data_IF_622559075959
#
_entry.id   IF_622559075959
#
_cell.length_a   1.000
_cell.length_b   1.000
_cell.length_c   1.000
_cell.angle_alpha   90.00
_cell.angle_beta   90.00
_cell.angle_gamma   90.00
#
_symmetry.space_group_name_H-M   'P 1'
#
loop_
_entity.id
_entity.type
_entity.pdbx_description
1 polymer ?
#
# COMPACT_ATOMS: atom_id res chain seq x y z
N UNK A 1 -10.86 -20.35 14.51
CA UNK A 1 -10.00 -19.55 14.58
C UNK A 1 -8.49 -20.78 15.34
N UNK A 2 -7.64 -21.22 14.80
CA UNK A 2 -6.51 -21.48 15.27
C UNK A 2 -5.11 -21.27 16.11
N UNK A 3 -5.42 -19.72 15.93
CA UNK A 3 -4.73 -18.76 16.45
C UNK A 3 -4.64 -19.07 18.57
N UNK A 4 -6.15 -19.56 18.84
CA UNK A 4 -6.61 -19.49 20.26
C UNK A 4 -5.69 -21.06 20.74
N UNK A 5 -5.57 -21.66 19.53
CA UNK A 5 -4.67 -23.21 20.04
C UNK A 5 -3.46 -23.66 20.03
N UNK A 6 -2.65 -22.19 19.62
CA UNK A 6 -1.09 -21.96 19.16
C UNK A 6 -0.54 -21.82 20.68
N UNK A 7 0.15 -22.53 21.22
CA UNK A 7 0.85 -22.43 22.26
C UNK A 7 2.03 -21.26 22.59
N UNK A 8 1.96 -20.56 23.54
CA UNK A 8 2.84 -19.51 23.71
C UNK A 8 3.71 -19.21 23.28
N UNK A 9 4.47 -20.15 23.49
CA UNK A 9 5.93 -20.13 22.67
C UNK A 9 6.08 -20.21 21.32
N UNK A 10 5.55 -20.50 20.42
CA UNK A 10 5.05 -20.43 19.09
C UNK A 10 4.06 -19.65 18.60
N UNK A 11 3.17 -18.52 19.19
CA UNK A 11 2.38 -17.48 18.91
C UNK A 11 3.00 -16.50 18.31
N UNK A 12 4.04 -16.22 18.65
CA UNK A 12 4.91 -14.97 18.12
C UNK A 12 5.70 -15.37 16.63
N UNK A 13 5.64 -16.30 16.67
CA UNK A 13 6.20 -17.45 15.35
C UNK A 13 4.92 -17.13 14.15
N UNK A 14 3.97 -17.27 14.76
CA UNK A 14 2.55 -17.68 14.00
C UNK A 14 2.18 -15.93 13.13
N UNK A 15 2.01 -15.20 14.46
CA UNK A 15 1.51 -13.77 14.53
C UNK A 15 2.56 -12.97 13.28
N UNK A 16 3.84 -13.81 13.28
CA UNK A 16 4.56 -12.60 12.35
C UNK A 16 4.55 -13.24 11.70
N UNK A 17 4.19 -15.10 10.85
CA UNK A 17 3.70 -15.26 9.49
C UNK A 17 2.67 -14.58 9.01
N UNK A 18 1.41 -14.58 9.70
CA UNK A 18 0.70 -13.68 9.40
C UNK A 18 0.41 -12.22 9.38
N UNK A 19 1.38 -11.72 9.78
CA UNK A 19 1.63 -10.26 9.44
C UNK A 19 2.66 -10.02 8.04
N UNK A 20 3.26 -10.97 8.29
CA UNK A 20 4.09 -11.37 6.91
C UNK A 20 3.07 -11.31 5.89
N UNK A 21 2.60 -12.51 5.52
CA UNK A 21 1.56 -12.72 4.36
C UNK A 21 0.53 -11.51 3.99
N UNK A 22 0.07 -10.57 5.26
CA UNK A 22 -1.14 -10.04 4.75
C UNK A 22 -0.51 -8.34 4.20
N UNK A 23 0.90 -8.32 4.95
CA UNK A 23 1.62 -7.27 4.30
C UNK A 23 2.39 -7.34 2.98
N UNK A 24 2.45 -8.79 2.71
CA UNK A 24 2.95 -8.99 1.26
C UNK A 24 2.13 -9.70 0.34
N UNK A 25 1.19 -9.87 -0.31
CA UNK A 25 -0.17 -10.52 -0.81
C UNK A 25 0.79 -11.37 -2.03
N UNK A 26 2.66 -11.31 -2.05
CA UNK A 26 2.97 -12.37 -2.80
C UNK A 26 4.27 -12.73 -2.21
N UNK A 27 4.59 -13.62 -1.62
CA UNK A 27 6.08 -14.20 -0.89
C UNK A 27 6.69 -15.21 -1.96
N UNK A 28 7.52 -14.93 -1.92
CA UNK A 28 8.55 -16.18 -3.01
C UNK A 28 9.60 -16.31 -2.60
N UNK A 29 10.62 -17.63 -2.95
CA UNK A 29 11.86 -17.75 -1.99
C UNK A 29 12.90 -16.42 -2.11
N UNK A 30 12.54 -15.30 -2.52
CA UNK A 30 13.06 -14.48 -3.05
C UNK A 30 13.04 -12.62 -2.14
N UNK A 31 11.30 -13.30 -2.24
CA UNK A 31 10.36 -11.70 -2.01
C UNK A 31 9.51 -11.98 -1.02
N UNK A 32 9.02 -11.09 -0.26
CA UNK A 32 10.37 -10.00 0.39
C UNK A 32 11.79 -10.16 0.59
N UNK A 33 12.08 -11.13 1.39
CA UNK A 33 12.82 -12.19 1.59
C UNK A 33 13.03 -13.64 1.51
N UNK A 34 14.14 -14.18 1.78
CA UNK A 34 14.66 -15.80 2.12
C UNK A 34 13.85 -16.38 2.99
N UNK A 35 13.31 -15.27 4.14
CA UNK A 35 13.24 -16.49 5.32
C UNK A 35 11.43 -15.94 5.61
N UNK A 36 10.92 -15.45 4.63
CA UNK A 36 9.37 -15.23 4.78
C UNK A 36 8.57 -16.31 4.11
N UNK A 37 9.31 -17.17 3.19
CA UNK A 37 8.10 -18.02 2.52
C UNK A 37 8.40 -19.58 3.34
N UNK A 38 9.60 -19.57 4.11
CA UNK A 38 9.76 -20.42 5.01
C UNK A 38 8.98 -20.75 6.46
N UNK A 39 8.55 -19.86 7.06
CA UNK A 39 8.10 -19.18 8.09
C UNK A 39 6.53 -19.21 7.75
N UNK A 40 6.27 -18.93 6.79
CA UNK A 40 4.60 -19.22 6.24
C UNK A 40 4.16 -20.58 6.39
N UNK A 41 4.97 -20.85 5.47
CA UNK A 41 4.84 -22.82 5.30
C UNK A 41 4.76 -23.49 6.67
N UNK A 42 5.60 -23.30 7.96
CA UNK A 42 5.66 -23.72 8.62
C UNK A 42 4.05 -23.57 9.69
N UNK A 43 3.35 -22.81 8.95
CA UNK A 43 1.96 -22.35 9.83
C UNK A 43 1.15 -22.45 8.88
N UNK A 44 0.97 -22.89 7.60
CA UNK A 44 0.23 -22.77 5.91
C UNK A 44 -1.51 -23.21 5.97
N UNK A 45 -1.52 -24.52 7.36
CA UNK A 45 -2.88 -24.77 7.59
C UNK A 45 -3.65 -23.81 8.50
N UNK A 46 -3.31 -23.13 9.57
CA UNK A 46 -3.34 -22.34 10.34
C UNK A 46 -4.01 -20.72 9.96
N UNK A 47 -3.22 -20.82 9.04
CA UNK A 47 -3.38 -19.09 8.18
C UNK A 47 -3.88 -19.56 7.23
N UNK A 48 -3.99 -20.32 6.31
CA UNK A 48 -5.72 -20.91 5.39
C UNK A 48 -6.60 -20.77 6.17
N UNK A 49 -6.94 -21.22 7.13
CA UNK A 49 -8.05 -21.50 8.01
C UNK A 49 -8.67 -19.77 8.62
N UNK A 50 -7.59 -19.40 9.24
CA UNK A 50 -7.70 -18.12 9.91
C UNK A 50 -8.13 -17.08 9.06
N UNK A 51 -6.89 -16.93 8.14
CA UNK A 51 -7.62 -15.63 7.06
C UNK A 51 -8.87 -15.96 6.37
N UNK A 52 -9.42 -17.39 6.01
CA UNK A 52 -10.66 -17.45 5.11
C UNK A 52 -11.52 -17.17 6.33
N UNK A 53 -11.57 -17.72 7.19
CA UNK A 53 -12.60 -17.74 8.89
C UNK A 53 -13.11 -15.72 8.88
N UNK A 54 -11.80 -15.12 9.26
CA UNK A 54 -11.71 -13.91 9.53
C UNK A 54 -11.60 -12.85 8.65
N UNK A 55 -11.19 -12.73 7.33
CA UNK A 55 -11.68 -11.60 6.22
C UNK A 55 -11.97 -12.33 5.45
N UNK A 56 -12.13 -13.80 4.92
CA UNK A 56 -12.43 -14.39 3.69
C UNK A 56 -11.55 -14.32 2.52
N UNK A 57 -10.43 -14.24 2.99
CA UNK A 57 -9.15 -14.57 2.34
C UNK A 57 -8.88 -15.87 1.85
N UNK A 58 -8.35 -16.26 0.68
CA UNK A 58 -8.11 -17.48 0.00
C UNK A 58 -6.13 -17.27 0.35
N UNK A 59 -5.81 -18.30 0.73
CA UNK A 59 -4.12 -18.35 0.90
C UNK A 59 -3.55 -19.98 0.35
N UNK A 60 -2.73 -19.57 -0.66
CA UNK A 60 -1.87 -20.83 -1.37
C UNK A 60 -1.03 -20.19 -1.41
N UNK A 61 -0.44 -22.03 -0.19
CA UNK A 61 0.91 -21.96 -0.41
C UNK A 61 1.55 -23.44 -0.90
N UNK A 62 2.56 -22.60 -2.05
CA UNK A 62 3.33 -24.04 -2.72
C UNK A 62 5.13 -24.05 -1.78
N UNK A 63 5.84 -25.05 -2.57
CA UNK A 63 6.74 -24.78 -1.89
C UNK A 63 7.99 -23.68 -2.56
N UNK A 64 7.31 -23.12 -3.26
CA UNK A 64 8.19 -21.81 -4.48
C UNK A 64 7.71 -20.43 -3.98
N UNK A 65 6.27 -20.74 -3.70
CA UNK A 65 5.14 -19.49 -3.30
C UNK A 65 4.23 -19.35 -2.50
N UNK A 66 3.63 -18.52 -1.76
CA UNK A 66 2.93 -18.06 -1.34
C UNK A 66 1.54 -17.04 -1.44
N UNK A 67 0.43 -17.10 -1.91
CA UNK A 67 -0.34 -15.99 -2.43
C UNK A 67 -1.89 -15.65 -1.51
N UNK A 68 -1.43 -14.46 -0.92
CA UNK A 68 -2.87 -14.36 -0.32
C UNK A 68 -3.75 -13.60 -1.54
N UNK A 69 -5.11 -14.11 -1.49
CA UNK A 69 -6.35 -13.56 -2.68
C UNK A 69 -6.72 -12.72 -1.81
N UNK A 70 -6.69 -11.37 -1.37
CA UNK A 70 -7.45 -10.46 -0.68
C UNK A 70 -8.44 -10.29 -1.77
N UNK A 71 -9.69 -10.22 -0.73
CA UNK A 71 -11.18 -9.62 -0.82
C UNK A 71 -11.31 -8.19 -0.75
N UNK A 72 -11.29 -7.11 -1.82
CA UNK A 72 -11.25 -5.88 -1.54
C UNK A 72 -12.80 -5.48 -1.49
N UNK A 73 -12.48 -4.08 -0.85
CA UNK A 73 -13.87 -3.52 0.21
C UNK A 73 -14.10 -2.23 -0.82
N UNK A 74 -13.40 -1.73 -1.00
CA UNK A 74 -13.04 -0.15 -1.69
C UNK A 74 -12.23 -0.42 -2.24
N UNK A 75 -12.04 0.84 -3.82
CA UNK A 75 -11.01 1.25 -4.36
C UNK A 75 -10.31 2.07 -3.40
N UNK A 76 -8.54 1.79 -3.77
CA UNK A 76 -7.47 2.72 -3.04
C UNK A 76 -6.83 2.87 -3.81
N UNK A 77 -6.30 4.39 -4.10
CA UNK A 77 -5.38 4.75 -4.73
C UNK A 77 -4.17 4.76 -4.19
N UNK A 78 -3.79 4.49 -2.90
CA UNK A 78 -3.12 4.47 -1.88
C UNK A 78 -1.85 3.57 -1.98
N UNK A 79 -1.78 2.31 -3.13
CA UNK A 79 -0.93 1.78 -2.81
C UNK A 79 -0.34 0.84 -4.30
N UNK A 80 0.01 2.20 -4.87
CA UNK A 80 0.93 1.99 -6.31
C UNK A 80 1.87 1.04 -6.79
N UNK A 81 2.02 0.33 -7.57
CA UNK A 81 3.19 -0.01 -7.73
C UNK A 81 4.56 0.80 -8.20
N UNK A 82 5.75 0.36 -7.95
CA UNK A 82 7.00 1.28 -7.35
C UNK A 82 7.85 0.12 -8.05
N UNK A 83 8.97 1.53 -8.25
CA UNK A 83 10.51 0.62 -8.83
C UNK A 83 11.00 0.48 -7.61
N UNK A 84 11.77 -0.84 -8.09
CA UNK A 84 13.14 -0.60 -6.82
C UNK A 84 13.58 0.83 -6.20
N UNK A 85 13.40 1.95 -7.11
CA UNK A 85 14.04 3.18 -6.98
C UNK A 85 12.96 4.38 -5.94
N UNK A 86 11.79 3.46 -6.04
CA UNK A 86 10.32 4.25 -5.03
C UNK A 86 9.39 4.81 -5.81
N UNK A 87 10.23 4.98 -7.06
CA UNK A 87 9.39 5.50 -8.25
C UNK A 87 7.77 5.21 -8.35
N UNK A 88 7.04 6.15 -8.73
CA UNK A 88 5.10 5.10 -8.31
C UNK A 88 5.64 5.19 -10.17
N UNK A 89 4.69 3.63 -10.62
CA UNK A 89 4.44 3.07 -11.98
C UNK A 89 3.49 4.43 -12.72
N UNK A 90 3.85 4.62 -13.71
CA UNK A 90 2.65 5.70 -14.22
C UNK A 90 1.61 4.44 -15.74
N UNK A 91 0.64 5.01 -16.08
CA UNK A 91 0.16 4.45 -16.90
C UNK A 91 0.89 3.27 -18.10
N UNK A 92 2.22 3.76 -18.46
CA UNK A 92 2.76 3.40 -19.18
C UNK A 92 3.25 1.79 -19.10
N UNK A 93 4.10 2.66 -17.47
CA UNK A 93 4.69 1.17 -16.86
C UNK A 93 3.55 0.14 -16.41
N UNK A 94 2.63 0.40 -15.92
CA UNK A 94 1.39 -0.95 -15.47
C UNK A 94 1.07 -1.21 -16.84
N UNK A 95 1.18 -0.95 -18.72
CA UNK A 95 0.82 -1.25 -19.45
C UNK A 95 1.98 -2.27 -20.25
N UNK A 96 3.08 -1.76 -19.50
CA UNK A 96 4.00 -2.52 -20.11
C UNK A 96 4.53 -3.82 -19.14
N UNK A 97 4.18 -3.80 -17.99
CA UNK A 97 4.08 -4.79 -17.14
C UNK A 97 3.23 -6.01 -17.00
N UNK A 98 1.91 -5.47 -17.54
CA UNK A 98 0.38 -6.04 -18.01
C UNK A 98 1.36 -7.22 -19.38
N UNK A 99 1.50 -6.69 -20.15
CA UNK A 99 2.07 -7.23 -21.72
C UNK A 99 3.22 -7.88 -21.40
N UNK A 100 4.32 -7.94 -20.33
CA UNK A 100 5.41 -8.52 -20.05
C UNK A 100 4.78 -9.92 -19.53
N UNK A 101 4.08 -9.77 -18.56
CA UNK A 101 3.41 -10.99 -17.84
C UNK A 101 3.00 -11.94 -18.87
N UNK A 102 1.88 -11.05 -20.02
CA UNK A 102 1.43 -11.98 -21.11
C UNK A 102 2.45 -12.49 -21.72
N UNK A 103 3.31 -12.22 -22.31
CA UNK A 103 4.19 -12.81 -23.33
C UNK A 103 5.46 -13.42 -21.85
N UNK A 104 5.80 -13.81 -21.15
CA UNK A 104 6.38 -14.60 -20.15
C UNK A 104 5.57 -15.34 -19.84
N UNK A 105 4.16 -15.62 -19.47
CA UNK A 105 3.30 -16.73 -19.79
C UNK A 105 3.48 -17.58 -20.79
N UNK A 106 3.82 -17.29 -22.22
CA UNK A 106 3.80 -18.22 -23.26
C UNK A 106 5.43 -18.03 -23.44
N UNK A 107 6.34 -17.91 -23.05
CA UNK A 107 7.86 -18.15 -23.14
C UNK A 107 8.56 -19.03 -22.78
N UNK A 108 9.77 -19.67 -22.76
CA UNK A 108 10.13 -20.75 -22.44
C UNK A 108 10.95 -20.37 -21.00
N UNK A 109 11.78 -21.27 -21.05
CA UNK A 109 12.07 -21.34 -19.28
C UNK A 109 13.71 -20.07 -19.48
N UNK A 110 13.64 -19.39 -20.53
CA UNK A 110 14.33 -18.38 -21.26
C UNK A 110 13.95 -17.47 -21.65
N UNK A 111 13.95 -16.39 -21.26
CA UNK A 111 14.06 -14.79 -22.49
C UNK A 111 15.20 -13.87 -22.52
N UNK A 112 15.34 -13.33 -23.42
CA UNK A 112 16.31 -11.50 -23.87
C UNK A 112 15.39 -10.48 -23.48
N UNK A 113 16.46 -9.72 -23.05
CA UNK A 113 15.37 -8.58 -23.28
C UNK A 113 15.02 -7.82 -24.12
N UNK A 114 15.57 -8.29 -25.80
CA UNK A 114 15.20 -7.88 -26.49
C UNK A 114 14.20 -8.64 -26.75
N UNK A 115 14.28 -9.88 -27.23
CA UNK A 115 12.82 -10.98 -27.01
C UNK A 115 12.12 -10.72 -26.85
N UNK A 116 11.74 -10.25 -25.18
CA UNK A 116 10.71 -9.49 -24.30
C UNK A 116 10.22 -8.43 -24.62
N UNK A 117 11.15 -7.78 -25.00
CA UNK A 117 10.63 -6.25 -25.85
C UNK A 117 10.47 -5.95 -27.11
N UNK A 118 10.34 -7.23 -27.94
CA UNK A 118 9.75 -7.51 -29.26
C UNK A 118 7.99 -7.99 -29.04
N UNK A 119 8.19 -8.86 -28.22
CA UNK A 119 7.15 -9.59 -28.03
C UNK A 119 5.65 -8.45 -27.34
N UNK A 120 6.40 -7.34 -26.45
CA UNK A 120 5.72 -6.53 -25.84
C UNK A 120 5.09 -5.52 -27.02
N UNK A 121 5.93 -5.17 -27.85
CA UNK A 121 5.83 -3.86 -28.61
C UNK A 121 4.88 -4.37 -29.98
N UNK A 122 4.46 -5.99 -30.42
CA UNK A 122 4.25 -6.41 -30.94
C UNK A 122 2.48 -6.38 -30.51
N UNK A 123 2.29 -7.02 -29.15
CA UNK A 123 1.52 -6.67 -27.99
C UNK A 123 0.73 -5.90 -27.98
N UNK A 124 1.34 -4.51 -28.00
CA UNK A 124 1.04 -3.10 -28.20
C UNK A 124 0.26 -2.53 -29.29
N UNK A 125 0.48 -3.02 -30.16
CA UNK A 125 -0.10 -2.80 -31.35
C UNK A 125 -1.67 -3.29 -31.00
N UNK A 126 -2.01 -3.30 -30.19
CA UNK A 126 -3.66 -3.66 -30.02
C UNK A 126 -4.16 -3.35 -29.13
N UNK A 127 -3.81 -2.05 -28.16
CA UNK A 127 -3.77 -1.02 -27.60
C UNK A 127 -3.72 0.25 -28.66
N UNK A 128 -4.45 0.59 -28.93
CA UNK A 128 -5.27 2.59 -28.84
C UNK A 128 -4.03 3.43 -28.27
N UNK A 129 -3.42 4.06 -28.60
CA UNK A 129 -2.13 4.79 -27.98
C UNK A 129 -0.95 4.50 -27.18
N UNK A 130 -0.58 3.40 -27.58
CA UNK A 130 0.31 2.94 -26.57
C UNK A 130 1.06 1.76 -27.88
N UNK A 131 2.75 1.94 -27.16
CA UNK A 131 3.27 1.74 -28.31
C UNK A 131 4.80 1.42 -27.39
N UNK A 132 5.60 -0.04 -27.70
CA UNK A 132 6.35 0.10 -27.18
C UNK A 132 7.96 0.87 -28.63
N UNK A 133 9.03 1.53 -28.36
CA UNK A 133 9.54 1.93 -29.40
C UNK A 133 10.92 1.82 -28.79
N UNK A 134 12.07 1.23 -29.43
CA UNK A 134 13.34 1.16 -28.42
C UNK A 134 13.98 2.17 -28.66
N UNK A 135 13.98 2.95 -29.64
CA UNK A 135 14.76 4.22 -29.74
C UNK A 135 14.57 5.33 -29.38
N UNK A 136 13.21 5.32 -28.11
CA UNK A 136 12.41 6.08 -27.04
C UNK A 136 13.26 5.57 -25.91
N UNK A 137 14.05 6.28 -25.20
CA UNK A 137 14.62 6.40 -24.01
C UNK A 137 13.38 6.29 -22.99
N UNK A 138 12.42 7.14 -23.66
CA UNK A 138 10.97 6.87 -22.40
C UNK A 138 10.56 5.65 -22.16
N UNK A 139 10.85 5.09 -23.34
CA UNK A 139 9.59 4.01 -23.57
C UNK A 139 10.67 2.92 -23.09
N UNK A 140 12.17 2.50 -23.59
CA UNK A 140 13.06 1.42 -22.51
C UNK A 140 13.00 1.55 -21.00
N UNK A 141 13.50 2.90 -20.67
CA UNK A 141 13.50 2.96 -19.42
C UNK A 141 11.98 2.53 -18.39
N UNK A 142 10.51 2.40 -19.13
CA UNK A 142 9.92 2.19 -18.57
C UNK A 142 9.20 0.66 -18.86
N UNK A 143 10.00 0.02 -19.74
CA UNK A 143 9.71 -1.35 -20.04
C UNK A 143 10.73 -2.03 -18.85
N UNK A 144 11.73 -1.68 -18.71
CA UNK A 144 13.05 -1.66 -17.57
C UNK A 144 12.42 -1.95 -16.26
N UNK A 145 12.06 -0.87 -15.64
CA UNK A 145 11.39 -0.29 -14.48
C UNK A 145 10.03 -1.90 -14.21
N UNK A 146 9.97 -2.16 -15.71
CA UNK A 146 8.34 -3.12 -15.16
C UNK A 146 9.50 -4.50 -15.37
N UNK A 147 10.21 -4.95 -15.77
CA UNK A 147 11.11 -6.01 -16.00
C UNK A 147 12.05 -5.87 -14.31
N UNK A 148 12.12 -4.80 -14.07
CA UNK A 148 13.17 -4.77 -13.17
C UNK A 148 11.69 -5.03 -11.88
N UNK A 149 10.49 -4.43 -11.51
CA UNK A 149 9.54 -5.16 -10.39
C UNK A 149 8.96 -6.45 -10.87
N UNK A 150 9.52 -6.96 -12.24
CA UNK A 150 8.81 -8.59 -11.79
C UNK A 150 10.35 -9.05 -11.40
N UNK A 151 11.88 -8.87 -11.60
CA UNK A 151 12.49 -9.69 -11.14
C UNK A 151 12.91 -9.32 -9.76
N UNK A 152 12.77 -8.28 -9.32
CA UNK A 152 12.08 -7.58 -7.41
C UNK A 152 11.82 -8.89 -7.27
N UNK A 153 10.22 -9.24 -7.59
CA UNK A 153 9.87 -10.30 -7.02
C UNK A 153 10.03 -12.45 -6.90
N UNK A 154 11.19 -11.81 -8.12
CA UNK A 154 11.56 -13.43 -8.70
C UNK A 154 10.87 -13.91 -9.39
N UNK A 155 9.86 -13.55 -10.30
CA UNK A 155 9.88 -13.88 -11.46
C UNK A 155 10.52 -14.19 -12.63
N UNK A 156 11.57 -13.23 -12.53
CA UNK A 156 12.70 -12.91 -13.48
C UNK A 156 13.90 -13.13 -12.85
N UNK A 157 14.95 -14.08 -12.98
CA UNK A 157 16.40 -13.95 -12.21
C UNK A 157 17.20 -13.43 -13.45
N UNK A 158 18.52 -12.47 -13.46
CA UNK A 158 19.37 -12.02 -14.24
C UNK A 158 20.24 -13.50 -14.62
N UNK A 159 20.23 -14.04 -15.58
CA UNK A 159 21.30 -15.52 -15.71
C UNK A 159 23.05 -14.44 -16.33
N UNK A 160 22.62 -13.79 -17.17
CA UNK A 160 23.60 -12.95 -17.66
C UNK A 160 23.42 -11.23 -18.43
N UNK A 161 24.42 -10.63 -18.74
CA UNK A 161 24.35 -9.28 -19.38
C UNK A 161 23.66 -8.09 -17.81
N UNK A 162 23.13 -7.01 -18.71
CA UNK A 162 22.67 -6.07 -17.58
C UNK A 162 21.92 -5.06 -18.74
N UNK A 163 20.52 -4.86 -18.46
CA UNK A 163 19.78 -4.43 -18.31
C UNK A 163 19.57 -2.75 -18.89
N UNK A 164 20.83 -2.37 -17.93
CA UNK A 164 20.93 -1.06 -18.12
C UNK A 164 21.17 -0.61 -19.46
N UNK A 165 23.00 -1.41 -19.45
CA UNK A 165 23.04 -1.68 -20.89
C UNK A 165 22.17 -1.80 -22.25
N UNK A 166 21.35 -2.30 -21.96
CA UNK A 166 19.73 -2.85 -23.13
C UNK A 166 19.21 -1.38 -23.00
N UNK A 167 19.06 -0.92 -21.92
CA UNK A 167 18.17 0.70 -21.90
C UNK A 167 19.53 1.72 -22.34
N UNK A 168 20.88 1.49 -22.21
CA UNK A 168 21.40 2.73 -22.92
C UNK A 168 21.74 2.44 -24.38
N UNK A 169 21.99 1.35 -24.95
CA UNK A 169 22.03 0.80 -26.53
C UNK A 169 21.44 -0.33 -26.59
N UNK A 170 20.22 -0.28 -26.82
CA UNK A 170 19.58 -2.00 -27.44
C UNK A 170 20.57 -2.84 -28.50
N UNK A 171 21.32 -2.37 -29.28
CA UNK A 171 22.25 -2.62 -29.89
C UNK A 171 23.57 -3.39 -29.81
N UNK A 172 24.34 -2.67 -28.76
CA UNK A 172 25.17 -3.31 -28.13
C UNK A 172 24.83 -3.66 -26.54
N UNK A 173 23.82 -3.29 -25.96
CA UNK A 173 23.39 -4.37 -24.60
C UNK A 173 22.21 -5.39 -25.05
N UNK A 174 22.66 -6.09 -23.61
CA UNK A 174 21.76 -7.15 -23.47
C UNK A 174 21.61 -7.89 -22.45
N UNK A 175 20.36 -8.64 -21.96
CA UNK A 175 20.35 -9.13 -20.88
C UNK A 175 18.99 -10.83 -20.85
N UNK A 176 20.02 -11.72 -20.24
CA UNK A 176 19.15 -12.66 -20.39
C UNK A 176 18.69 -12.96 -19.15
N UNK A 177 17.98 -13.18 -19.42
CA UNK A 177 16.35 -13.93 -17.86
C UNK A 177 16.25 -15.51 -17.95
N UNK A 178 16.07 -15.94 -16.54
CA UNK A 178 15.57 -17.34 -16.02
C UNK A 178 14.31 -16.76 -15.54
N UNK A 179 13.33 -17.19 -16.34
CA UNK A 179 11.72 -17.14 -16.01
C UNK A 179 11.30 -18.19 -15.15
N UNK A 180 10.87 -18.02 -14.14
CA UNK A 180 10.12 -18.34 -13.11
C UNK A 180 8.70 -18.48 -12.53
N UNK A 181 8.06 -19.73 -13.77
CA UNK A 181 6.73 -19.88 -13.76
C UNK A 181 6.19 -19.75 -12.90
N UNK A 182 6.04 -20.53 -11.92
CA UNK A 182 5.37 -20.43 -10.58
C UNK A 182 4.95 -18.99 -10.41
N UNK A 183 6.41 -18.37 -9.71
CA UNK A 183 6.04 -16.79 -9.96
C UNK A 183 5.03 -16.24 -10.85
N UNK A 184 5.83 -16.12 -12.08
CA UNK A 184 4.94 -15.42 -13.18
C UNK A 184 3.32 -15.85 -13.07
N UNK A 185 3.11 -17.07 -12.81
CA UNK A 185 1.35 -17.24 -12.67
C UNK A 185 0.94 -17.12 -11.30
N UNK A 186 1.71 -17.09 -10.29
CA UNK A 186 0.93 -16.00 -8.97
C UNK A 186 0.78 -14.74 -8.92
N UNK A 187 1.72 -14.25 -9.53
CA UNK A 187 1.30 -12.89 -9.75
C UNK A 187 -0.11 -12.36 -10.46
N UNK A 188 0.07 -12.83 -11.72
CA UNK A 188 -1.53 -12.45 -12.28
C UNK A 188 -2.46 -13.59 -12.15
N UNK A 189 -3.39 -13.42 -11.39
CA UNK A 189 -4.51 -14.81 -11.06
C UNK A 189 -5.67 -13.23 -10.85
N UNK A 190 -6.44 -13.33 -11.72
CA UNK A 190 -7.44 -11.97 -11.34
C UNK A 190 -8.67 -12.82 -10.33
N UNK A 191 -9.61 -12.16 -9.75
CA UNK A 191 -10.91 -13.65 -9.18
C UNK A 191 -11.86 -13.31 -10.06
N UNK A 192 -11.90 -12.96 -10.91
CA UNK A 192 -12.96 -13.26 -12.12
C UNK A 192 -12.15 -12.80 -13.72
N UNK A 193 -13.02 -13.34 -14.49
CA UNK A 193 -12.27 -13.28 -16.08
C UNK A 193 -12.60 -11.64 -16.37
N UNK A 194 -11.25 -11.12 -16.37
CA UNK A 194 -11.90 -9.40 -16.80
C UNK A 194 -12.47 -9.60 -17.71
N UNK A 195 -12.50 -10.13 -18.95
CA UNK A 195 -13.68 -9.69 -19.91
C UNK A 195 -15.11 -9.68 -20.05
N UNK A 196 -15.21 -9.72 -18.96
CA UNK A 196 -16.52 -9.72 -18.78
C UNK A 196 -17.04 -8.61 -17.49
N UNK A 197 -15.59 -7.76 -16.96
CA UNK A 197 -15.81 -6.63 -16.00
C UNK A 197 -16.22 -5.31 -16.99
N UNK A 198 -17.54 -5.17 -16.51
CA UNK A 198 -18.02 -3.54 -17.45
C UNK A 198 -18.07 -2.07 -16.13
N UNK A 199 -18.17 -2.86 -14.99
CA UNK A 199 -17.69 -1.58 -14.45
C UNK A 199 -16.51 -2.40 -12.96
N UNK A 200 -15.38 -2.01 -12.61
CA UNK A 200 -14.23 -1.86 -11.53
C UNK A 200 -15.19 -2.10 -10.75
N UNK A 201 -16.47 -1.57 -10.01
CA UNK A 201 -17.33 -2.27 -8.63
C UNK A 201 -17.28 -3.75 -9.01
N UNK A 202 -17.24 -4.44 -10.21
CA UNK A 202 -17.21 -5.89 -10.13
C UNK A 202 -16.08 -6.26 -9.92
N UNK A 203 -15.19 -5.65 -9.76
CA UNK A 203 -13.59 -6.36 -8.86
C UNK A 203 -13.79 -6.02 -7.28
N UNK A 204 -14.49 -5.71 -6.80
CA UNK A 204 -15.02 -5.25 -5.19
C UNK A 204 -15.96 -5.99 -5.17
N UNK A 205 -15.83 -6.97 -3.80
CA UNK A 205 -16.85 -7.28 -3.17
C UNK A 205 -18.17 -7.06 -3.39
N UNK A 206 -19.13 -7.13 -4.46
CA UNK A 206 -20.51 -7.05 -5.15
C UNK A 206 -21.34 -7.97 -4.65
N UNK A 207 -22.14 -7.80 -3.90
CA UNK A 207 -23.64 -8.24 -4.23
C UNK A 207 -23.86 -9.94 -3.84
N UNK A 208 -22.61 -10.78 -4.02
CA UNK A 208 -22.56 -12.64 -4.29
C UNK A 208 -23.38 -13.12 -2.56
N UNK A 209 -23.00 -12.40 -1.99
CA UNK A 209 -23.17 -12.88 0.02
C UNK A 209 -23.96 -11.94 0.51
N UNK A 210 -24.94 -11.07 -0.19
CA UNK A 210 -25.92 -10.00 0.29
C UNK A 210 -26.51 -9.57 -0.73
N UNK A 211 -27.38 -9.94 -1.80
CA UNK A 211 -28.38 -9.67 -2.95
C UNK A 211 -29.95 -10.14 -1.91
N UNK A 212 -30.88 -9.05 -2.86
CA UNK A 212 -31.26 -9.48 -2.04
C UNK A 212 -32.43 -10.72 -1.74
N UNK A 213 -31.96 -11.18 -0.35
CA UNK A 213 -32.35 -12.93 -0.43
C UNK A 213 -31.44 -13.33 0.47
N UNK A 214 -29.80 -12.86 0.71
CA UNK A 214 -29.24 -13.32 1.89
C UNK A 214 -30.00 -13.28 3.24
N UNK A 215 -29.77 -14.56 4.16
CA UNK A 215 -30.32 -14.10 5.18
C UNK A 215 -29.33 -13.47 6.61
N UNK A 216 -30.27 -13.31 6.97
CA UNK A 216 -29.99 -11.92 8.49
C UNK A 216 -28.28 -12.60 9.24
N UNK A 217 -28.22 -13.70 9.55
CA UNK A 217 -26.77 -14.41 9.53
C UNK A 217 -25.77 -14.21 9.16
N UNK A 218 -26.13 -14.49 7.31
CA UNK A 218 -24.47 -14.31 6.27
C UNK A 218 -24.51 -12.49 6.14
N UNK A 219 -25.72 -11.97 6.05
CA UNK A 219 -25.02 -10.35 5.81
C UNK A 219 -24.18 -9.93 6.86
N UNK A 220 -24.32 -10.16 8.40
CA UNK A 220 -23.67 -10.07 9.50
C UNK A 220 -22.62 -10.76 9.41
N UNK A 221 -22.18 -11.62 9.01
CA UNK A 221 -21.14 -12.60 8.69
C UNK A 221 -19.95 -11.87 8.02
N UNK A 222 -21.03 -10.93 6.89
CA UNK A 222 -20.45 -10.41 5.76
C UNK A 222 -19.85 -8.81 6.29
N UNK A 223 -20.67 -8.19 6.81
CA UNK A 223 -20.21 -7.07 7.49
C UNK A 223 -19.07 -7.47 8.49
N UNK A 224 -19.20 -8.24 9.55
CA UNK A 224 -17.84 -8.59 10.06
C UNK A 224 -16.36 -9.03 9.81
N UNK A 225 -16.84 -9.65 8.70
CA UNK A 225 -15.18 -9.80 7.49
C UNK A 225 -14.65 -8.08 7.33
N UNK A 226 -15.39 -7.57 6.68
CA UNK A 226 -15.35 -6.16 6.31
C UNK A 226 -15.16 -5.28 7.11
N UNK A 227 -15.06 -5.47 8.10
CA UNK A 227 -15.22 -4.97 9.84
C UNK A 227 -13.31 -5.48 9.51
N UNK A 228 -13.24 -6.11 9.61
CA UNK A 228 -11.76 -7.40 10.41
C UNK A 228 -10.63 -6.93 8.91
N UNK A 229 -11.25 -6.90 8.24
CA UNK A 229 -10.45 -6.39 6.42
C UNK A 229 -9.93 -5.00 7.22
N UNK A 230 -11.36 -3.70 6.92
CA UNK A 230 -10.97 -2.45 7.37
C UNK A 230 -9.35 -2.53 8.60
N UNK A 231 -9.98 -3.32 9.49
CA UNK A 231 -8.94 -3.00 10.40
C UNK A 231 -7.29 -3.42 10.19
N UNK A 232 -7.50 -4.08 9.20
CA UNK A 232 -5.90 -4.64 8.40
C UNK A 232 -4.96 -3.83 7.87
N UNK A 233 -6.08 -3.55 6.78
CA UNK A 233 -5.50 -2.16 5.26
C UNK A 233 -5.85 -0.85 5.81
N UNK A 234 -6.70 -0.63 6.84
CA UNK A 234 -6.60 0.76 7.32
C UNK A 234 -5.48 1.55 8.48
N UNK A 235 -5.28 2.46 8.01
CA UNK A 235 -4.17 3.02 9.50
C UNK A 235 -4.87 3.29 10.34
N UNK A 236 -6.38 3.90 10.10
CA UNK A 236 -7.15 3.88 11.11
C UNK A 236 -8.50 3.64 10.72
N UNK A 237 -9.74 3.23 11.76
CA UNK A 237 -10.90 2.57 11.00
C UNK A 237 -11.96 3.65 11.56
N UNK A 238 -12.42 4.88 11.72
CA UNK A 238 -13.19 5.78 12.20
C UNK A 238 -14.27 5.00 11.72
N UNK A 239 -15.18 5.11 12.89
CA UNK A 239 -16.52 4.74 13.36
C UNK A 239 -17.81 5.79 12.10
N UNK A 240 -17.26 7.16 12.37
CA UNK A 240 -18.24 7.57 11.37
C UNK A 240 -18.31 7.10 9.75
N UNK A 241 -17.55 6.31 9.08
CA UNK A 241 -16.69 5.97 8.09
C UNK A 241 -17.91 4.76 7.42
N UNK A 242 -18.03 4.44 8.55
CA UNK A 242 -18.74 2.64 9.10
C UNK A 242 -20.29 2.79 8.51
N UNK A 243 -21.03 1.58 7.75
CA UNK A 243 -22.41 1.94 8.02
C UNK A 243 -23.05 1.26 9.19
N UNK A 244 -24.35 1.40 9.69
CA UNK A 244 -24.42 1.15 11.20
C UNK A 244 -24.75 0.03 11.67
N UNK A 245 -24.42 -1.28 10.87
CA UNK A 245 -24.23 -2.78 11.58
C UNK A 245 -22.50 -3.09 11.75
N UNK A 246 -21.77 -2.10 10.95
CA UNK A 246 -20.17 -2.39 11.17
C UNK A 246 -20.03 -1.55 11.88
N UNK A 247 -20.65 -0.29 12.26
CA UNK A 247 -20.26 0.96 13.65
C UNK A 247 -20.31 -0.38 14.62
N UNK A 248 -21.87 -1.02 15.08
CA UNK A 248 -22.05 -1.66 16.22
C UNK A 248 -20.90 -2.61 15.97
N UNK A 249 -20.55 -3.56 15.01
CA UNK A 249 -19.71 -4.43 14.75
C UNK A 249 -18.28 -4.18 15.46
N UNK A 250 -17.77 -3.15 14.92
CA UNK A 250 -16.53 -2.48 15.49
C UNK A 250 -16.81 -2.20 16.65
N UNK A 251 -17.84 -1.93 17.98
CA UNK A 251 -17.63 -1.51 18.77
C UNK A 251 -17.29 -2.79 19.73
N UNK A 252 -17.68 -4.00 19.04
CA UNK A 252 -17.77 -5.13 20.18
C UNK A 252 -15.77 -5.74 20.27
N UNK A 253 -16.03 -6.16 21.39
CA UNK A 253 -14.20 -6.08 22.03
C UNK A 253 -13.77 -7.37 21.26
N UNK A 254 -14.96 -8.58 21.28
CA UNK A 254 -14.70 -9.85 20.54
C UNK A 254 -14.09 -10.01 19.07
N UNK A 255 -14.92 -9.29 18.06
CA UNK A 255 -14.54 -8.66 17.22
C UNK A 255 -12.84 -8.46 16.66
N UNK A 256 -12.51 -7.26 17.82
CA UNK A 256 -10.99 -6.24 17.58
C UNK A 256 -10.23 -7.60 18.35
N UNK A 257 -10.29 -8.46 19.28
CA UNK A 257 -9.40 -9.00 19.92
C UNK A 257 -8.89 -10.34 19.13
N UNK A 258 -10.14 -10.60 18.02
CA UNK A 258 -9.47 -12.15 16.79
C UNK A 258 -8.76 -11.46 16.25
N UNK A 259 -9.01 -10.21 15.93
CA UNK A 259 -7.74 -9.56 14.97
C UNK A 259 -6.30 -9.39 15.77
N UNK A 260 -6.60 -8.82 16.96
CA UNK A 260 -5.36 -9.02 18.36
C UNK A 260 -4.52 -9.92 18.11
N UNK A 261 -4.91 -11.20 18.12
CA UNK A 261 -4.68 -12.82 18.51
C UNK A 261 -3.97 -12.81 17.39
N UNK A 262 -5.03 -12.87 15.79
CA UNK A 262 -4.05 -13.37 14.59
C UNK A 262 -2.76 -12.01 14.58
N UNK A 263 -2.47 -11.14 15.08
CA UNK A 263 -1.90 -9.90 13.85
C UNK A 263 -1.02 -10.20 15.25
N UNK A 264 -0.41 -10.35 16.46
CA UNK A 264 -0.01 -9.80 17.35
C UNK A 264 -0.09 -8.58 17.99
N UNK A 265 -0.73 -7.52 17.11
CA UNK A 265 -0.50 -6.10 17.39
C UNK A 265 -1.22 -5.54 18.30
N UNK A 266 -1.48 -4.31 19.05
CA UNK A 266 -2.18 -4.02 19.98
C UNK A 266 -3.90 -3.11 19.18
N UNK A 267 -4.71 -3.30 19.88
CA UNK A 267 -5.74 -2.04 19.40
C UNK A 267 -5.76 -1.12 20.56
N UNK A 268 -5.90 0.08 19.90
CA UNK A 268 -6.33 1.43 20.30
C UNK A 268 -7.45 1.86 20.28
N UNK A 269 -8.47 1.92 21.02
CA UNK A 269 -9.81 2.19 20.48
C UNK A 269 -10.52 3.54 21.32
N UNK A 270 -10.57 4.63 20.52
CA UNK A 270 -11.20 5.45 21.04
C UNK A 270 -12.58 5.65 20.37
N UNK A 271 -13.07 6.93 20.78
CA UNK A 271 -14.37 7.43 20.50
C UNK A 271 -14.95 7.36 19.35
N UNK A 272 -13.66 8.01 18.70
CA UNK A 272 -13.90 7.73 17.17
C UNK A 272 -13.95 6.84 16.29
N UNK A 273 -13.21 5.94 16.68
CA UNK A 273 -12.33 4.73 16.23
C UNK A 273 -11.33 3.64 16.82
N UNK A 274 -11.27 3.01 16.02
CA UNK A 274 -10.26 1.77 16.67
C UNK A 274 -9.06 2.06 14.85
N UNK A 275 -7.40 1.70 16.01
CA UNK A 275 -6.68 1.33 15.34
C UNK A 275 -5.49 0.60 15.65
N UNK A 276 -5.40 -0.19 14.73
CA UNK A 276 -3.90 -1.51 15.16
C UNK A 276 -2.62 -0.76 15.46
N UNK A 277 -2.01 -0.69 16.45
CA UNK A 277 -0.56 -0.56 16.42
C UNK A 277 0.76 -1.28 16.10
N UNK A 278 1.26 -0.91 15.16
CA UNK A 278 2.39 -1.52 15.01
C UNK A 278 4.11 -1.15 15.35
N UNK A 279 4.34 -1.14 16.13
CA UNK A 279 4.76 -1.42 16.97
C UNK A 279 6.47 -1.55 16.20
N UNK A 280 6.23 -2.27 15.76
CA UNK A 280 7.63 -3.25 15.12
C UNK A 280 7.80 -2.55 13.53
N UNK A 281 6.94 -1.78 12.82
CA UNK A 281 7.42 -0.87 11.57
C UNK A 281 7.45 -2.21 10.56
N UNK A 282 6.70 -3.33 10.54
CA UNK A 282 7.20 -4.40 9.93
C UNK A 282 5.64 -4.87 9.47
N UNK A 283 4.66 -4.01 9.18
CA UNK A 283 3.60 -4.51 8.92
C UNK A 283 2.89 -3.37 8.29
N UNK A 284 2.66 -2.05 8.39
CA UNK A 284 2.50 -0.99 7.58
C UNK A 284 3.62 -0.30 6.46
N UNK A 285 3.29 -0.54 5.49
CA UNK A 285 4.02 0.37 4.19
C UNK A 285 4.51 1.45 4.40
N UNK A 286 3.70 2.53 5.62
CA UNK A 286 4.50 3.65 5.80
C UNK A 286 4.79 2.95 7.20
N UNK A 287 5.99 4.01 7.13
CA UNK A 287 6.66 3.99 8.82
C UNK A 287 6.44 5.23 9.16
N UNK A 288 5.49 5.41 10.58
CA UNK A 288 5.47 7.02 11.20
C UNK A 288 4.89 6.53 12.50
N UNK A 289 5.53 7.40 13.76
CA UNK A 289 6.85 8.17 12.97
C UNK A 289 7.94 7.83 12.32
N UNK A 290 8.89 8.87 11.88
CA UNK A 290 10.03 8.52 11.09
C UNK A 290 10.83 9.51 11.10
N UNK A 291 12.08 9.32 10.98
CA UNK A 291 13.29 9.70 11.16
C UNK A 291 13.49 11.00 10.27
N UNK A 292 13.09 10.81 8.70
CA UNK A 292 12.89 11.35 7.48
C UNK A 292 12.53 12.80 7.60
N UNK A 293 13.21 13.86 6.94
CA UNK A 293 12.37 15.72 6.60
C UNK A 293 10.70 15.32 6.68
N UNK A 294 10.40 14.78 6.27
CA UNK A 294 8.95 14.56 5.58
C UNK A 294 8.16 14.24 6.86
N UNK A 295 8.41 13.24 7.15
CA UNK A 295 7.91 12.70 9.20
C UNK A 295 8.42 13.57 10.49
N UNK A 296 9.64 14.20 9.82
CA UNK A 296 9.49 15.07 11.04
C UNK A 296 8.59 16.68 10.89
N UNK A 297 8.53 16.82 10.14
CA UNK A 297 7.81 18.28 9.58
C UNK A 297 6.44 17.88 9.55
N UNK A 298 5.88 16.63 9.31
CA UNK A 298 4.72 16.41 9.72
C UNK A 298 4.26 16.40 10.95
N UNK A 299 5.03 15.67 11.71
CA UNK A 299 5.29 15.99 13.28
C UNK A 299 4.76 17.53 13.74
N UNK A 300 6.21 17.91 13.74
CA UNK A 300 5.99 19.47 14.04
C UNK A 300 4.64 20.31 12.96
N UNK A 301 4.02 19.82 11.95
CA UNK A 301 3.16 20.80 11.66
C UNK A 301 1.40 20.28 12.46
N UNK A 302 1.62 18.58 12.62
CA UNK A 302 0.49 18.41 13.67
C UNK A 302 0.65 18.86 14.78
N UNK A 303 1.60 19.32 15.62
CA UNK A 303 1.99 20.08 16.92
C UNK A 303 0.99 21.34 16.63
N UNK A 304 1.81 22.38 16.01
CA UNK A 304 0.84 23.57 15.56
C UNK A 304 -0.84 23.36 14.99
N UNK A 305 -1.09 22.27 14.46
CA UNK A 305 -2.47 21.82 14.13
C UNK A 305 -3.11 21.85 15.39
N UNK A 306 -2.24 21.05 15.93
CA UNK A 306 -2.93 20.74 17.79
C UNK A 306 -3.47 21.96 18.48
N UNK A 307 -2.06 22.61 18.24
CA UNK A 307 -1.88 24.11 19.25
C UNK A 307 -3.34 24.70 18.59
N UNK A 308 -3.58 25.05 17.20
CA UNK A 308 -4.30 25.72 16.83
C UNK A 308 -5.85 25.65 16.99
N UNK A 309 -6.05 23.78 17.01
CA UNK A 309 -7.43 23.45 17.14
C UNK A 309 -7.72 23.45 18.52
N UNK A 310 -6.81 23.34 19.86
CA UNK A 310 -6.91 23.40 21.13
C UNK A 310 -7.34 24.86 21.83
N UNK A 311 -7.16 26.05 20.96
CA UNK A 311 -6.95 27.48 21.37
C UNK A 311 -8.60 27.14 21.16
N UNK A 312 -9.34 27.58 22.67
CA UNK A 312 -10.55 27.87 22.78
C UNK A 312 -10.73 29.45 22.71
N UNK A 313 -9.78 30.31 22.70
CA UNK A 313 -10.44 31.56 22.41
C UNK A 313 -10.22 32.03 20.99
N UNK A 314 -9.66 31.03 19.80
CA UNK A 314 -9.91 31.27 18.56
C UNK A 314 -10.16 30.24 18.43
N UNK A 315 -11.50 29.58 18.21
CA UNK A 315 -12.13 28.69 17.60
C UNK A 315 -11.95 28.35 16.27
N UNK A 316 -11.66 27.37 15.41
CA UNK A 316 -11.37 27.61 14.24
C UNK A 316 -12.97 26.59 13.66
N UNK A 317 -13.04 26.59 12.37
CA UNK A 317 -14.02 26.51 11.29
C UNK A 317 -14.10 25.04 11.43
N UNK A 318 -15.41 24.41 11.44
CA UNK A 318 -15.91 22.86 11.39
C UNK A 318 -16.45 22.94 9.93
N UNK A 319 -16.28 21.67 9.58
CA UNK A 319 -17.32 21.13 8.58
C UNK A 319 -17.16 19.54 8.71
N UNK A 320 -18.28 19.02 7.89
CA UNK A 320 -18.26 17.63 7.84
C UNK A 320 -18.03 17.17 6.80
N UNK A 321 -17.45 15.55 6.59
CA UNK A 321 -16.62 14.70 6.36
C UNK A 321 -17.48 14.49 4.92
N UNK A 322 -17.17 14.70 3.34
CA UNK A 322 -18.12 14.51 2.45
C UNK A 322 -18.32 12.79 2.14
N UNK A 323 -19.29 12.44 1.64
CA UNK A 323 -19.56 11.21 1.83
C UNK A 323 -18.22 10.78 0.94
N UNK A 324 -17.62 9.41 0.39
CA UNK A 324 -17.09 9.24 -0.64
C UNK A 324 -17.60 9.46 -2.04
N UNK A 325 -16.59 9.94 -2.44
CA UNK A 325 -16.71 10.45 -4.34
C UNK A 325 -16.60 8.88 -5.04
N UNK A 326 -17.90 8.84 -5.86
CA UNK A 326 -17.66 7.88 -7.09
C UNK A 326 -17.10 8.58 -8.05
N UNK A 327 -16.20 9.31 -8.01
CA UNK A 327 -15.43 9.69 -9.43
C UNK A 327 -14.54 9.04 -9.84
N UNK A 328 -13.55 8.19 -9.06
CA UNK A 328 -12.72 7.56 -9.12
C UNK A 328 -13.36 6.15 -9.78
N UNK A 329 -14.27 5.54 -9.40
CA UNK A 329 -14.75 4.52 -10.27
C UNK A 329 -15.35 4.92 -11.46
N UNK A 330 -15.83 5.98 -11.68
CA UNK A 330 -16.61 6.78 -12.84
C UNK A 330 -15.04 6.74 -13.95
N UNK A 331 -13.87 7.24 -13.07
CA UNK A 331 -12.98 7.51 -14.15
C UNK A 331 -12.62 6.11 -14.68
N UNK A 332 -12.16 4.76 -14.06
CA UNK A 332 -12.11 3.95 -14.42
C UNK A 332 -13.31 3.13 -15.29
N UNK A 333 -14.36 3.24 -15.02
CA UNK A 333 -15.35 2.81 -15.73
C UNK A 333 -15.53 3.44 -16.68
N UNK A 334 -15.25 4.55 -17.68
CA UNK A 334 -15.07 5.30 -18.42
C UNK A 334 -14.02 5.29 -19.46
N UNK A 335 -13.18 4.06 -18.89
CA UNK A 335 -11.73 3.95 -19.32
C UNK A 335 -11.87 2.19 -19.41
N UNK A 336 -12.69 1.61 -19.53
CA UNK A 336 -13.10 0.23 -19.53
C UNK A 336 -12.95 -0.18 -21.33
N UNK A 337 -12.31 -0.65 -22.26
CA UNK A 337 -12.42 -1.10 -23.16
C UNK A 337 -13.40 -1.24 -23.59
N UNK A 338 -14.38 -0.44 -24.79
CA UNK A 338 -16.17 -1.04 -25.17
C UNK A 338 -16.02 -2.20 -26.51
N UNK A 339 -14.66 -2.31 -26.55
CA UNK A 339 -14.39 -3.87 -27.82
C UNK A 339 -14.50 -5.32 -27.20
N UNK A 340 -15.15 -5.62 -25.78
CA UNK A 340 -14.84 -6.83 -25.69
C UNK A 340 -15.90 -7.59 -26.41
N UNK A 341 -15.31 -8.60 -26.69
CA UNK A 341 -16.20 -9.91 -27.58
C UNK A 341 -17.67 -9.76 -27.24
N UNK A 342 -17.98 -9.70 -26.41
CA UNK A 342 -19.37 -10.20 -25.73
C UNK A 342 -20.74 -8.76 -25.21
N UNK A 343 -20.15 -8.06 -25.89
CA UNK A 343 -20.83 -6.67 -25.30
C UNK A 343 -22.10 -7.29 -26.89
N UNK A 344 -22.12 -7.74 -27.66
CA UNK A 344 -23.47 -8.40 -28.78
C UNK A 344 -24.74 -9.22 -27.53
N UNK A 345 -23.61 -10.02 -26.80
CA UNK A 345 -24.60 -11.41 -26.00
C UNK A 345 -25.17 -10.53 -25.05
N UNK A 346 -25.64 -9.70 -24.38
CA UNK A 346 -25.72 -8.99 -23.22
C UNK A 346 -27.36 -9.20 -23.18
N UNK A 347 -27.59 -9.64 -22.39
CA UNK A 347 -29.05 -9.08 -21.62
C UNK A 347 -28.58 -7.90 -20.72
N UNK A 348 -29.42 -6.52 -21.39
CA UNK A 348 -29.47 -5.44 -20.71
C UNK A 348 -30.40 -5.84 -19.44
N UNK A 349 -29.39 -6.07 -18.23
CA UNK A 349 -29.87 -6.29 -16.69
C UNK A 349 -29.98 -4.69 -16.49
N UNK A 350 -31.37 -4.25 -16.03
CA UNK A 350 -31.64 -2.86 -15.64
C UNK A 350 -30.42 -2.90 -14.83
N UNK A 351 -30.01 -1.29 -14.30
CA UNK A 351 -29.57 -1.24 -13.11
C UNK A 351 -30.49 -1.51 -11.97
N UNK A 352 -30.40 -2.45 -10.99
CA UNK A 352 -31.06 -2.40 -9.90
C UNK A 352 -30.75 -0.91 -9.10
N UNK A 353 -31.63 0.22 -8.88
CA UNK A 353 -31.51 1.23 -8.37
C UNK A 353 -31.60 0.46 -6.89
N UNK A 354 -30.40 0.37 -6.19
CA UNK A 354 -30.34 -0.15 -4.79
C UNK A 354 -30.73 0.60 -4.38
N UNK A 355 -31.73 0.79 -4.07
CA UNK A 355 -32.76 1.26 -2.71
C UNK A 355 -31.44 1.05 -1.40
N UNK A 356 -31.49 2.43 -1.50
CA UNK A 356 -30.13 2.90 -0.04
C UNK A 356 -31.06 2.89 1.11
N UNK A 357 -31.85 1.47 1.29
CA UNK A 357 -32.92 2.16 2.38
C UNK A 357 -32.18 2.08 3.59
N UNK A 358 -31.01 2.44 3.57
CA UNK A 358 -30.32 3.18 4.98
C UNK A 358 -31.20 4.94 4.94
N UNK A 359 -32.17 4.59 5.94
CA UNK A 359 -32.71 5.84 6.42
C UNK A 359 -31.59 6.49 6.78
N UNK A 360 -31.00 7.72 6.91
CA UNK A 360 -29.57 8.07 7.22
C UNK A 360 -30.42 8.30 8.43
N UNK A 361 -30.13 7.48 9.55
CA UNK A 361 -30.32 7.93 10.85
C UNK A 361 -30.34 9.05 11.58
N UNK A 362 -31.31 9.79 11.98
CA UNK A 362 -31.57 11.28 12.33
C UNK A 362 -30.51 11.84 13.32
N UNK A 363 -28.91 11.44 12.89
CA UNK A 363 -28.09 11.98 13.86
C UNK A 363 -27.20 12.89 13.63
N UNK A 364 -27.03 13.79 14.24
CA UNK A 364 -26.08 14.96 14.07
C UNK A 364 -24.81 14.42 13.29
N UNK A 365 -24.57 15.37 12.06
CA UNK A 365 -23.54 14.74 11.11
C UNK A 365 -22.31 15.38 11.92
N UNK A 366 -21.35 14.48 12.25
CA UNK A 366 -19.88 15.36 12.79
C UNK A 366 -18.75 15.87 12.00
N UNK A 367 -18.69 17.28 12.56
CA UNK A 367 -17.88 18.20 11.89
C UNK A 367 -16.34 18.30 12.54
N UNK A 368 -15.49 18.42 11.79
CA UNK A 368 -14.44 18.10 11.86
C UNK A 368 -13.41 19.82 11.86
N UNK A 369 -12.07 20.17 12.81
CA UNK A 369 -11.96 21.54 12.36
C UNK A 369 -11.39 21.62 10.49
N UNK A 370 -11.28 22.58 10.71
CA UNK A 370 -10.73 23.03 9.01
C UNK A 370 -9.56 24.20 9.08
N UNK A 371 -8.68 23.84 8.42
CA UNK A 371 -7.62 24.75 8.39
C UNK A 371 -7.37 24.59 7.09
N UNK A 372 -6.90 25.95 6.51
CA UNK A 372 -6.75 26.86 5.57
C UNK A 372 -5.47 26.57 4.92
N UNK A 373 -5.16 26.12 3.28
CA UNK A 373 -4.40 25.99 2.48
C UNK A 373 -3.26 27.16 2.66
N UNK A 374 -3.64 28.10 2.49
CA UNK A 374 -2.48 29.24 3.39
C UNK A 374 -2.15 29.59 4.37
N UNK A 375 -2.77 28.89 5.73
CA UNK A 375 -2.32 28.75 6.97
C UNK A 375 -1.27 27.56 7.07
N UNK A 376 -2.31 26.81 6.61
CA UNK A 376 -1.03 25.19 6.38
C UNK A 376 0.50 26.11 5.77
N UNK A 377 0.40 26.25 4.32
CA UNK A 377 2.05 26.65 3.43
C UNK A 377 2.85 27.86 4.31
N UNK A 378 2.31 28.66 5.00
CA UNK A 378 2.82 29.71 5.55
C UNK A 378 3.66 28.87 7.36
N UNK A 379 2.51 28.01 7.93
CA UNK A 379 3.19 26.85 8.65
C UNK A 379 4.04 26.26 8.54
N UNK A 380 3.98 25.26 7.34
CA UNK A 380 5.18 24.95 6.58
C UNK A 380 6.82 25.92 6.33
N UNK A 381 6.29 26.96 5.56
CA UNK A 381 7.43 27.77 5.55
C UNK A 381 7.95 28.09 6.84
N UNK A 382 7.45 28.79 7.61
CA UNK A 382 7.96 29.29 9.15
C UNK A 382 8.76 27.77 9.76
N UNK A 383 7.58 26.36 9.73
CA UNK A 383 8.80 25.48 10.51
C UNK A 383 10.08 25.40 9.27
N UNK A 384 10.26 26.20 8.23
CA UNK A 384 11.35 25.52 7.29
C UNK A 384 12.59 26.68 8.05
N UNK A 385 12.02 28.07 7.56
CA UNK A 385 12.80 29.15 8.14
C UNK A 385 13.54 28.73 9.85
N UNK A 386 12.66 28.22 10.63
CA UNK A 386 13.19 27.66 11.98
C UNK A 386 14.02 26.34 11.80
N UNK A 387 13.54 25.74 11.21
CA UNK A 387 14.54 24.09 11.25
C UNK A 387 15.11 23.61 9.98
N UNK A 388 15.08 24.44 8.57
CA UNK A 388 15.22 24.18 7.58
C UNK A 388 16.76 23.69 7.07
N UNK A 389 17.31 23.89 8.16
CA UNK A 389 19.11 23.35 8.67
C UNK A 389 18.85 22.03 8.72
N UNK A 390 18.21 21.48 9.13
CA UNK A 390 18.07 19.98 9.71
C UNK A 390 17.34 18.90 8.60
N UNK A 391 17.05 19.54 7.89
CA UNK A 391 16.17 18.96 6.83
C UNK A 391 16.93 18.63 5.42
N UNK A 392 16.76 17.92 4.44
CA UNK A 392 17.46 16.80 3.54
C UNK A 392 17.53 18.24 2.51
N UNK A 393 18.73 18.49 1.87
CA UNK A 393 19.25 19.72 0.76
C UNK A 393 17.74 20.19 -0.13
N UNK A 394 17.45 18.68 -0.68
CA UNK A 394 16.20 19.48 -1.65
C UNK A 394 15.07 20.49 -1.40
N UNK A 395 14.72 20.25 0.18
CA UNK A 395 13.72 20.54 1.15
C UNK A 395 13.85 22.35 1.64
N UNK A 396 15.19 22.35 1.45
CA UNK A 396 15.46 23.66 2.06
C UNK A 396 15.49 24.84 1.52
N UNK A 397 15.15 24.56 -0.01
CA UNK A 397 14.86 25.66 -0.64
C UNK A 397 12.94 25.17 -1.69
N UNK A 398 12.67 24.74 -1.17
CA UNK A 398 11.00 24.09 -1.73
C UNK A 398 10.26 23.94 -0.88
N UNK A 399 10.11 24.78 0.10
CA UNK A 399 9.12 24.63 0.99
C UNK A 399 7.16 24.48 0.58
N UNK A 400 6.36 24.97 -0.76
CA UNK A 400 5.63 24.23 -1.33
C UNK A 400 5.16 23.25 -1.74
N UNK A 401 6.82 22.32 -2.57
CA UNK A 401 7.30 21.15 -2.59
C UNK A 401 6.83 20.20 -1.23
N UNK A 402 7.92 20.78 -0.27
CA UNK A 402 7.83 20.03 1.08
C UNK A 402 6.55 20.08 1.74
N UNK A 403 5.52 21.01 1.19
CA UNK A 403 4.03 21.11 2.06
C UNK A 403 3.57 20.21 1.00
N UNK A 404 3.17 20.15 0.19
CA UNK A 404 2.38 19.06 -0.68
C UNK A 404 2.72 17.62 0.28
N UNK A 405 4.28 17.43 -0.31
CA UNK A 405 4.61 15.83 0.74
C UNK A 405 4.37 15.74 1.77
N UNK A 406 4.60 16.47 2.63
CA UNK A 406 3.74 16.49 4.12
C UNK A 406 2.45 16.02 3.68
N UNK A 407 1.35 17.23 3.16
CA UNK A 407 0.12 16.89 3.18
C UNK A 407 -0.53 15.61 2.71
N UNK A 408 -0.14 14.96 1.85
CA UNK A 408 0.26 13.98 0.87
C UNK A 408 0.45 12.37 1.97
N UNK A 409 1.39 12.71 2.51
CA UNK A 409 2.11 11.82 4.01
C UNK A 409 0.55 11.83 5.16
N UNK A 410 0.64 12.64 5.46
CA UNK A 410 -0.63 13.13 6.45
C UNK A 410 -1.84 12.84 6.00
N UNK A 411 -2.27 12.53 4.92
CA UNK A 411 -3.46 12.21 4.29
C UNK A 411 -3.53 10.30 3.93
N UNK A 412 -2.31 9.83 3.57
CA UNK A 412 -1.97 8.83 3.69
C UNK A 412 -2.16 7.80 4.80
N UNK A 413 -1.70 8.47 5.54
CA UNK A 413 -2.26 7.92 6.86
C UNK A 413 -3.27 7.91 7.94
N UNK A 414 -4.18 8.80 7.14
CA UNK A 414 -5.53 9.06 7.37
C UNK A 414 -5.92 10.03 8.70
N UNK A 415 -5.32 10.82 8.91
CA UNK A 415 -5.01 11.71 10.04
C UNK A 415 -5.47 13.02 9.33
N UNK A 416 -5.44 13.05 8.10
CA UNK A 416 -6.38 14.11 7.16
C UNK A 416 -7.37 13.81 6.11
N UNK A 417 -8.10 14.95 5.87
CA UNK A 417 -8.82 15.05 4.18
C UNK A 417 -8.30 15.97 3.56
N UNK A 418 -8.07 16.01 2.58
CA UNK A 418 -7.44 16.98 1.56
C UNK A 418 -8.79 18.11 0.97
N UNK A 419 -8.78 19.10 0.61
CA UNK A 419 -9.86 19.57 0.00
C UNK A 419 -9.04 20.93 -1.11
N UNK A 420 -9.91 21.77 -1.63
CA UNK A 420 -9.19 22.44 -2.90
C UNK A 420 -8.61 23.65 -1.61
N UNK A 421 -9.42 24.05 -0.73
CA UNK A 421 -9.23 25.28 0.13
C UNK A 421 -9.11 25.00 1.57
N UNK A 422 -8.32 23.75 1.55
CA UNK A 422 -7.82 23.63 2.95
C UNK A 422 -7.66 22.16 3.54
N UNK A 423 -7.18 21.36 4.79
CA UNK A 423 -7.79 20.27 5.38
C UNK A 423 -8.53 20.46 6.44
N UNK A 424 -9.67 19.09 6.69
CA UNK A 424 -10.07 18.41 7.89
C UNK A 424 -9.14 17.63 8.85
N UNK A 425 -9.05 17.83 9.89
CA UNK A 425 -8.28 17.21 10.97
C UNK A 425 -8.87 16.51 11.67
N UNK A 426 -8.56 14.82 11.33
CA UNK A 426 -9.46 13.57 11.64
C UNK A 426 -9.04 13.62 13.16
N UNK A 427 -9.54 13.18 14.33
CA UNK A 427 -9.25 12.67 15.27
C UNK A 427 -8.32 12.53 15.90
N UNK A 428 -7.27 11.24 14.92
CA UNK A 428 -6.47 10.13 15.16
C UNK A 428 -5.16 10.72 15.20
N UNK A 429 -5.29 12.29 14.32
CA UNK A 429 -4.17 13.40 14.03
C UNK A 429 -3.65 13.87 15.87
N UNK A 430 -4.75 13.97 16.84
CA UNK A 430 -4.31 14.22 17.82
C UNK A 430 -3.42 12.96 18.83
N UNK A 431 -3.20 11.91 18.27
CA UNK A 431 -2.05 10.92 19.00
C UNK A 431 -1.16 11.91 18.95
N UNK A 432 -0.43 12.54 18.13
CA UNK A 432 0.84 12.84 17.68
C UNK A 432 1.09 14.67 18.47
N UNK A 433 0.11 14.65 18.51
CA UNK A 433 0.54 16.28 19.60
C UNK A 433 1.67 16.84 20.18
N UNK A 434 2.06 15.54 21.03
CA UNK A 434 3.40 15.64 21.73
C UNK A 434 4.60 14.86 21.59
N UNK A 435 4.69 14.34 20.20
CA UNK A 435 5.92 13.76 20.05
C UNK A 435 6.96 14.93 19.71
N UNK A 436 7.28 14.22 20.26
CA UNK A 436 9.10 14.87 20.30
C UNK A 436 10.04 14.53 19.19
N UNK A 437 10.34 16.13 18.72
CA UNK A 437 11.19 15.31 16.69
C UNK A 437 12.35 16.24 17.67
N UNK A 438 13.29 15.20 17.87
CA UNK A 438 15.17 14.85 18.15
C UNK A 438 15.66 15.42 17.11
N UNK A 439 15.70 16.89 16.52
CA UNK A 439 16.32 17.19 15.62
C UNK A 439 17.73 17.26 15.96
N UNK A 440 18.45 16.35 15.23
CA UNK A 440 20.06 15.73 15.56
C UNK A 440 20.70 17.11 14.91
N UNK A 441 21.23 17.72 16.01
CA UNK A 441 22.26 18.78 14.99
C UNK A 441 23.82 18.07 14.43
N UNK A 442 23.67 18.90 13.18
CA UNK A 442 24.86 18.15 12.20
C UNK A 442 26.43 17.91 12.76
N UNK A 443 26.32 18.55 13.70
CA UNK A 443 27.98 18.45 14.37
C UNK A 443 27.98 16.84 15.07
N UNK A 444 26.69 16.62 15.65
CA UNK A 444 27.34 15.05 16.15
C UNK A 444 27.25 14.26 14.92
N UNK A 445 26.46 14.36 14.22
CA UNK A 445 26.60 13.19 12.99
C UNK A 445 27.94 13.04 12.14
N UNK A 446 28.72 14.48 11.93
CA UNK A 446 29.75 14.55 12.15
C UNK A 446 31.02 13.80 13.01
N UNK A 447 30.78 13.77 14.57
CA UNK A 447 31.38 13.09 15.64
C UNK A 447 31.68 12.12 15.54
N UNK A 448 30.16 11.21 15.41
CA UNK A 448 29.41 9.67 15.05
C UNK A 448 30.54 8.80 13.95
N UNK A 449 30.37 9.63 12.76
CA UNK A 449 30.66 9.34 11.10
C UNK A 449 32.60 9.28 11.67
N UNK A 450 33.01 9.90 12.07
CA UNK A 450 34.63 10.11 12.37
C UNK A 450 34.71 9.24 13.58
N UNK A 451 34.02 8.97 14.28
CA UNK A 451 34.55 7.86 15.34
C UNK A 451 34.52 6.62 14.75
N UNK A 452 33.78 6.33 14.06
CA UNK A 452 33.36 4.85 13.11
C UNK A 452 34.44 4.60 12.18
N UNK A 453 34.84 5.86 11.91
CA UNK A 453 36.21 5.73 10.44
C UNK A 453 37.63 5.49 11.10
N UNK A 454 37.79 6.27 12.88
CA UNK A 454 38.65 5.75 13.97
C UNK A 454 38.51 4.30 13.99
N UNK A 455 37.77 3.78 14.36
CA UNK A 455 37.43 2.29 14.50
C UNK A 455 37.94 1.18 13.93
N UNK A 456 37.44 1.60 12.76
CA UNK A 456 37.67 1.09 11.45
C UNK A 456 39.22 0.93 10.80
N UNK A 457 40.38 1.81 11.07
CA UNK A 457 41.57 2.13 10.89
C UNK A 457 42.70 1.54 12.39
N UNK A 458 41.79 1.34 13.24
CA UNK A 458 42.43 0.99 14.39
C UNK A 458 42.66 -0.81 14.25
N UNK A 459 41.96 -1.31 13.75
CA UNK A 459 41.52 -2.67 13.21
C UNK A 459 42.50 -3.24 11.98
N UNK A 460 42.30 -2.53 11.07
CA UNK A 460 43.40 -2.27 10.28
C UNK A 460 45.03 -3.10 10.27
N UNK A 461 45.60 -2.50 11.89
CA UNK A 461 47.20 -2.27 11.67
C UNK A 461 47.41 -3.38 12.70
N UNK A 462 46.73 -3.81 13.46
CA UNK A 462 46.79 -5.00 14.11
C UNK A 462 46.93 -6.64 13.57
N UNK A 463 47.04 -6.75 12.16
CA UNK A 463 46.86 -7.53 11.71
C UNK A 463 48.56 -7.94 10.84
N UNK A 464 49.43 -6.97 11.00
CA UNK A 464 50.80 -7.32 10.12
C UNK A 464 51.81 -7.54 10.88
N UNK A 465 51.89 -8.47 11.58
CA UNK A 465 53.43 -8.96 12.09
C UNK A 465 53.78 -10.54 12.48
N UNK A 466 53.73 -11.42 11.31
CA UNK A 466 54.60 -12.42 11.37
C UNK A 466 56.57 -12.50 11.54
N UNK A 467 57.55 -13.23 12.05
CA UNK A 467 57.70 -14.15 11.83
C UNK A 467 58.05 -15.21 12.68
N UNK A 468 58.57 -16.50 12.81
CA UNK A 468 59.17 -17.51 11.80
C UNK A 468 57.99 -18.72 11.92
#
# INVERSE_FOLDING_TARGET
MHARTIDSLALDSYQRAARVILANHLVTRTFPDRIALPLIRRWATELREDLAELFGYRLEVTETTARLFPVQDRLDAGRPARTPAERVFDRRRYAYLSLALAALGRAGDQITLSELADQVASYATRVDGLELATDRAADRDAFVDAVAWLAARGALTLADGDAGGWAADPEAGEALYDIDRSVVFAIFRPPRVLQHLHSVRGLLTDESDGGPGGSAPQTRAAAARRVRRALVELPVVYAERLPGDERTLLGTEKLVTEVELLTGLRAERRAEGVALIDVSGRFSDLRFPGTGTLAQVALLLIGEIADLVLDIDNPVRRRPIPPAGTTLAERLDAAIPESTVFAPLMVETEPEEAEDDSEPGEGEVPEHPFVTTEWVGSTVQALTDRYGSTFAAQWQADAPGLTREVVALLARLHLIEVFDDGLLILPALARYRGAVVTVRTRAESELFASATKLGDHAQATDGAEKPS
#
